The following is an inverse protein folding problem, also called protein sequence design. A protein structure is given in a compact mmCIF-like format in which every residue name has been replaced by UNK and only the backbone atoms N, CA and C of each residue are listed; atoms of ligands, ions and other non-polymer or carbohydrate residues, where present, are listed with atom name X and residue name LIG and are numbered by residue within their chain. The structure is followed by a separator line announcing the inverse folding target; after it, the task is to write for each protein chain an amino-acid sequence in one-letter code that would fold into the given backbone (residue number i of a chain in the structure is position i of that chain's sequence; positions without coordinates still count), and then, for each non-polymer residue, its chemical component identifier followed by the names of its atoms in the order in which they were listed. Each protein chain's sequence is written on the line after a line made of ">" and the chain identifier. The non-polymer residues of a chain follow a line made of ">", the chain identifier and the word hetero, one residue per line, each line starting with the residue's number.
data_IF_183023338458
#
_entry.id   IF_183023338458
#
_cell.length_a   1.000
_cell.length_b   1.000
_cell.length_c   1.000
_cell.angle_alpha   90.00
_cell.angle_beta   90.00
_cell.angle_gamma   90.00
#
_symmetry.space_group_name_H-M   'P 1'
#
loop_
_entity.id
_entity.type
_entity.pdbx_description
1 polymer ?
#
# COMPACT_ATOMS: atom_id res chain seq x y z
N UNK A 1 53.82 -3.91 44.93
CA UNK A 1 54.06 -4.67 44.15
C UNK A 1 52.52 -5.38 44.08
N UNK A 2 51.95 -6.05 45.09
CA UNK A 2 51.27 -6.94 44.70
C UNK A 2 49.46 -6.02 44.73
N UNK A 3 49.54 -4.99 45.74
CA UNK A 3 48.81 -3.71 46.01
C UNK A 3 48.58 -3.10 44.39
N UNK A 4 49.35 -2.85 43.63
CA UNK A 4 49.53 -2.57 42.28
C UNK A 4 49.03 -3.35 41.00
N UNK A 5 49.31 -3.84 41.15
CA UNK A 5 48.59 -5.33 40.32
C UNK A 5 47.43 -5.55 40.47
N UNK A 6 47.00 -5.62 41.43
CA UNK A 6 45.30 -5.47 41.72
C UNK A 6 44.92 -4.54 41.56
N UNK A 7 45.09 -2.92 41.83
CA UNK A 7 45.05 -1.54 41.16
C UNK A 7 44.79 -1.37 39.60
N UNK A 8 45.15 -2.25 38.68
CA UNK A 8 45.98 -2.40 37.19
C UNK A 8 44.51 -3.36 36.74
N UNK A 9 44.73 -4.48 37.40
CA UNK A 9 43.37 -5.39 37.08
C UNK A 9 42.14 -5.10 37.05
N UNK A 10 41.99 -4.32 38.38
CA UNK A 10 40.28 -3.83 38.65
C UNK A 10 40.04 -2.57 37.03
N UNK A 11 41.17 -1.88 37.19
CA UNK A 11 40.61 -0.61 36.36
C UNK A 11 40.62 -1.25 34.75
N UNK A 12 41.72 -2.95 34.31
CA UNK A 12 41.05 -3.10 33.13
C UNK A 12 39.91 -4.27 33.22
N UNK A 13 39.43 -4.74 34.39
CA UNK A 13 37.66 -5.21 34.50
C UNK A 13 37.16 -4.35 34.01
N UNK A 14 36.65 -2.95 34.97
CA UNK A 14 36.28 -1.74 34.47
C UNK A 14 36.00 -1.38 33.04
N UNK A 15 37.29 -1.33 32.38
CA UNK A 15 36.95 -0.81 31.23
C UNK A 15 36.65 -1.86 30.49
N UNK A 16 36.84 -3.27 30.55
CA UNK A 16 36.19 -4.21 29.57
C UNK A 16 34.61 -4.31 30.13
N UNK A 17 34.13 -3.96 31.35
CA UNK A 17 32.63 -3.62 31.55
C UNK A 17 32.38 -2.48 30.59
N UNK A 18 32.86 -1.49 30.97
CA UNK A 18 32.15 -0.17 30.20
C UNK A 18 32.17 -0.56 28.65
N UNK A 19 33.03 -1.05 27.83
CA UNK A 19 33.49 -1.33 26.32
C UNK A 19 31.75 -2.39 25.78
N UNK A 20 32.07 -3.63 26.98
CA UNK A 20 30.84 -4.11 26.52
C UNK A 20 29.05 -3.67 26.74
N UNK A 21 29.30 -3.24 27.71
CA UNK A 21 27.77 -1.76 28.02
C UNK A 21 28.05 -0.51 26.71
N UNK A 22 29.00 0.00 26.30
CA UNK A 22 28.73 0.82 25.27
C UNK A 22 28.68 0.02 23.57
N UNK A 23 29.02 -1.19 23.90
CA UNK A 23 29.04 -1.61 22.58
C UNK A 23 26.77 -2.69 23.02
N UNK A 24 26.68 -3.06 23.90
CA UNK A 24 24.97 -2.89 24.02
C UNK A 24 24.50 -2.23 23.52
N UNK A 25 24.85 -1.17 23.76
CA UNK A 25 24.14 0.54 23.77
C UNK A 25 24.26 1.03 22.27
N UNK A 26 25.04 0.69 21.37
CA UNK A 26 25.31 0.55 20.23
C UNK A 26 24.45 0.13 19.24
N UNK A 27 24.44 -1.23 19.70
CA UNK A 27 23.15 -2.22 19.00
C UNK A 27 22.32 -1.97 19.57
N UNK A 28 21.89 -1.99 20.17
CA UNK A 28 20.07 -1.35 20.52
C UNK A 28 19.86 -0.30 20.60
N UNK A 29 20.75 0.89 20.06
CA UNK A 29 20.34 1.85 19.46
C UNK A 29 20.17 1.93 17.53
N UNK A 30 21.54 1.07 17.15
CA UNK A 30 20.64 0.76 15.28
C UNK A 30 19.22 -0.16 15.90
N UNK A 31 19.83 -1.16 16.53
CA UNK A 31 18.38 -1.70 16.23
C UNK A 31 16.97 -0.93 16.13
N UNK A 32 17.00 -0.58 17.27
CA UNK A 32 15.83 0.46 17.24
C UNK A 32 15.42 1.49 16.29
N UNK A 33 16.65 1.96 15.45
CA UNK A 33 16.88 3.13 14.34
C UNK A 33 16.30 2.11 13.14
N UNK A 34 16.53 1.06 12.93
CA UNK A 34 16.18 0.43 11.86
C UNK A 34 14.53 -0.06 12.24
N UNK A 35 14.25 -0.15 13.04
CA UNK A 35 12.83 -0.59 13.56
C UNK A 35 11.60 0.29 12.84
N UNK A 36 12.16 1.44 13.77
CA UNK A 36 11.80 2.83 13.52
C UNK A 36 11.64 2.97 11.81
N UNK A 37 12.98 2.59 11.29
CA UNK A 37 12.94 2.85 9.59
C UNK A 37 12.33 2.29 8.85
N UNK A 38 12.17 1.16 9.29
CA UNK A 38 11.20 -0.18 8.79
C UNK A 38 10.10 0.30 8.67
N UNK A 39 9.31 0.25 10.33
CA UNK A 39 8.08 0.73 10.05
C UNK A 39 7.40 2.22 9.90
N UNK A 40 8.14 3.15 9.53
CA UNK A 40 7.91 4.28 8.13
C UNK A 40 8.03 4.28 7.34
N UNK A 41 8.74 3.03 6.58
CA UNK A 41 8.37 2.64 5.07
C UNK A 41 7.70 2.49 4.87
N UNK A 42 7.27 1.01 5.89
CA UNK A 42 5.38 0.60 6.26
C UNK A 42 4.19 1.53 5.92
N UNK A 43 4.45 2.37 7.20
CA UNK A 43 3.26 3.40 6.76
C UNK A 43 3.43 3.50 5.48
N UNK A 44 4.02 4.24 5.23
CA UNK A 44 4.38 4.61 3.56
C UNK A 44 3.69 3.65 2.80
N UNK A 45 3.88 2.56 2.49
CA UNK A 45 3.24 1.74 1.83
C UNK A 45 1.63 1.42 1.84
N UNK A 46 1.59 1.38 3.24
CA UNK A 46 0.08 1.69 3.53
C UNK A 46 -1.23 3.01 3.17
N UNK A 47 -0.15 4.27 2.93
CA UNK A 47 -0.69 5.32 2.55
C UNK A 47 -0.70 5.42 1.56
N UNK A 48 -0.13 4.74 0.28
CA UNK A 48 -0.06 4.45 -0.94
C UNK A 48 -0.99 3.64 -1.61
N UNK A 49 -1.01 2.42 -0.82
CA UNK A 49 -2.41 1.16 -1.16
C UNK A 49 -3.17 1.76 -1.05
N UNK A 50 -3.71 2.41 0.70
CA UNK A 50 -4.87 2.70 1.03
C UNK A 50 -5.50 4.04 -0.04
N UNK A 51 -4.83 4.80 -0.38
CA UNK A 51 -5.03 5.73 -1.38
C UNK A 51 -5.74 5.79 -2.62
N UNK A 52 -4.63 4.32 -3.05
CA UNK A 52 -4.67 3.96 -4.96
C UNK A 52 -6.48 2.87 -4.93
N UNK A 53 -7.01 2.65 -3.88
CA UNK A 53 -7.89 1.61 -3.42
C UNK A 53 -9.03 2.56 -2.97
N UNK A 54 -8.76 3.90 -2.36
CA UNK A 54 -10.25 4.05 -1.76
C UNK A 54 -10.46 3.30 -0.51
N UNK A 55 -9.91 3.09 0.49
CA UNK A 55 -9.45 1.91 1.38
C UNK A 55 -9.74 2.57 3.02
N UNK A 56 -9.14 4.04 2.92
CA UNK A 56 -9.28 5.01 4.30
C UNK A 56 -9.48 6.28 3.93
N UNK A 57 -10.15 7.21 4.75
CA UNK A 57 -9.37 8.44 4.58
C UNK A 57 -8.47 8.97 4.99
N UNK A 58 -7.72 10.16 4.68
CA UNK A 58 -6.42 10.27 4.89
C UNK A 58 -5.90 10.24 6.42
N UNK A 59 -6.65 10.08 7.67
CA UNK A 59 -6.57 9.85 9.20
C UNK A 59 -6.18 8.32 9.42
N UNK A 60 -6.56 7.64 8.80
CA UNK A 60 -6.63 5.84 8.79
C UNK A 60 -5.03 5.53 7.59
N UNK A 61 -5.09 6.06 7.09
CA UNK A 61 -4.18 6.00 5.33
C UNK A 61 -2.67 4.57 5.98
N UNK A 62 -2.56 4.82 7.32
CA UNK A 62 -0.61 4.51 7.33
C UNK A 62 -1.05 2.83 8.02
N UNK A 63 -2.54 2.15 7.97
CA UNK A 63 -2.32 0.63 8.53
C UNK A 63 -3.23 0.29 7.61
N UNK A 64 -3.15 -1.54 8.02
CA UNK A 64 -4.07 -2.22 6.59
C UNK A 64 -5.24 -2.12 6.77
N UNK A 65 -6.04 -2.38 5.42
CA UNK A 65 -7.08 -1.67 5.40
C UNK A 65 -7.47 -2.72 4.33
N UNK A 66 -8.43 -4.21 4.78
CA UNK A 66 -8.72 -5.04 4.17
C UNK A 66 -9.50 -5.03 2.82
N UNK A 67 -9.87 -5.92 2.23
CA UNK A 67 -10.91 -6.55 1.29
C UNK A 67 -12.49 -6.15 1.80
N UNK A 68 -12.57 -6.19 3.30
CA UNK A 68 -14.08 -5.69 3.24
C UNK A 68 -14.50 -4.11 3.32
N UNK A 69 -12.99 -2.92 3.16
CA UNK A 69 -13.28 -1.29 2.58
C UNK A 69 -13.43 -1.28 1.58
N UNK A 70 -13.22 -2.33 0.41
CA UNK A 70 -13.28 -2.18 -0.72
C UNK A 70 -14.66 -1.62 -1.51
N UNK A 71 -14.54 -0.66 -1.71
CA UNK A 71 -15.47 -0.62 -2.94
C UNK A 71 -15.34 -0.83 -4.20
N UNK A 72 -16.13 -2.07 -4.31
CA UNK A 72 -15.74 -2.77 -6.06
C UNK A 72 -15.95 -1.93 -7.31
N UNK A 73 -17.47 -1.66 -7.14
CA UNK A 73 -17.60 -0.23 -8.23
C UNK A 73 -17.03 0.76 -8.60
N UNK A 74 -16.01 1.30 -7.66
CA UNK A 74 -14.84 2.57 -7.67
C UNK A 74 -13.81 1.78 -8.29
N UNK A 75 -13.07 0.87 -7.40
CA UNK A 75 -11.96 -0.22 -8.13
C UNK A 75 -12.04 -0.48 -9.36
N UNK A 76 -13.08 -1.22 -9.82
CA UNK A 76 -13.39 -1.46 -11.12
C UNK A 76 -13.08 -0.51 -12.30
N UNK A 77 -13.71 0.94 -12.08
CA UNK A 77 -13.61 1.70 -12.71
C UNK A 77 -12.01 2.43 -12.86
N UNK A 78 -11.31 2.35 -11.54
CA UNK A 78 -10.05 3.15 -11.56
C UNK A 78 -9.10 2.28 -12.51
N UNK A 79 -9.44 0.65 -12.22
CA UNK A 79 -8.95 -0.16 -13.06
C UNK A 79 -8.98 -0.55 -14.21
N UNK A 80 -10.40 0.24 -14.99
CA UNK A 80 -10.37 0.02 -16.63
C UNK A 80 -9.60 1.31 -16.67
N UNK A 81 -9.71 2.30 -16.11
CA UNK A 81 -8.89 3.74 -16.23
C UNK A 81 -7.15 3.45 -16.40
N UNK A 82 -6.94 2.74 -15.75
CA UNK A 82 -5.48 2.08 -15.69
C UNK A 82 -5.29 0.98 -16.70
N UNK A 83 -5.93 0.31 -17.04
CA UNK A 83 -5.62 -0.75 -17.73
C UNK A 83 -6.01 -0.05 -19.31
N UNK A 84 -7.03 0.69 -19.81
CA UNK A 84 -6.75 1.42 -20.90
C UNK A 84 -5.67 2.31 -21.22
N UNK A 85 -4.69 3.23 -20.16
CA UNK A 85 -3.86 3.87 -20.08
C UNK A 85 -2.50 3.00 -20.10
N UNK A 86 -2.23 1.80 -19.87
CA UNK A 86 -1.10 1.15 -19.79
C UNK A 86 -1.47 -0.36 -21.15
N UNK A 87 0.09 -0.44 -21.57
CA UNK A 87 0.04 -1.47 -22.57
C UNK A 87 0.58 -2.87 -21.99
N UNK A 88 1.47 -2.86 -21.19
CA UNK A 88 2.01 -3.74 -20.45
C UNK A 88 1.93 -4.50 -19.27
N UNK A 89 0.82 -3.98 -18.26
CA UNK A 89 0.26 -4.15 -17.19
C UNK A 89 -1.09 -4.38 -17.26
N UNK A 90 -1.95 -5.51 -16.82
CA UNK A 90 -3.16 -5.77 -16.48
C UNK A 90 -3.34 -5.76 -14.71
N UNK A 91 -4.20 -5.40 -14.36
CA UNK A 91 -4.69 -5.23 -12.92
C UNK A 91 -6.09 -5.77 -12.98
N UNK A 92 -6.80 -6.62 -12.36
CA UNK A 92 -8.15 -7.03 -12.44
C UNK A 92 -8.77 -6.89 -11.20
N UNK A 93 -10.01 -6.69 -10.50
CA UNK A 93 -10.55 -6.97 -9.48
C UNK A 93 -9.92 -8.02 -8.62
N UNK A 94 -10.35 -9.32 -9.14
CA UNK A 94 -9.77 -10.17 -8.67
C UNK A 94 -8.74 -10.62 -7.80
N UNK A 95 -7.69 -9.95 -8.90
CA UNK A 95 -6.03 -9.89 -8.12
C UNK A 95 -6.04 -8.92 -7.22
N UNK A 96 -7.15 -7.96 -6.95
CA UNK A 96 -7.04 -6.90 -5.63
C UNK A 96 -7.58 -7.33 -4.90
N UNK A 97 -8.86 -7.93 -4.75
CA UNK A 97 -9.70 -8.67 -3.24
C UNK A 97 -8.54 -9.93 -3.51
N UNK A 98 -8.18 -10.84 -4.02
CA UNK A 98 -6.90 -11.72 -3.58
C UNK A 98 -6.13 -10.96 -2.69
N UNK A 99 -5.07 -9.73 -3.11
CA UNK A 99 -4.00 -9.19 -2.44
C UNK A 99 -4.16 -8.69 -1.39
N UNK A 100 -5.58 -8.14 -1.21
CA UNK A 100 -6.29 -7.18 -0.03
C UNK A 100 -7.05 -8.51 0.92
N UNK A 101 -7.03 -9.73 0.49
CA UNK A 101 -7.67 -10.75 1.47
C UNK A 101 -6.41 -11.34 2.77
N UNK A 102 -5.59 -10.61 2.66
CA UNK A 102 -4.69 -10.66 4.03
C UNK A 102 -3.25 -9.71 4.73
N UNK A 103 -3.23 -9.79 5.23
CA UNK A 103 -2.32 -8.25 5.96
C UNK A 103 -0.53 -9.20 5.47
N UNK A 104 -0.64 -10.28 6.11
CA UNK A 104 0.72 -11.10 6.45
C UNK A 104 0.28 -12.42 5.14
N UNK A 105 1.53 -12.73 5.00
CA UNK A 105 2.52 -14.03 4.25
C UNK A 105 1.93 -15.13 5.70
N UNK A 106 2.40 -16.38 4.69
CA UNK A 106 2.66 -17.52 5.74
C UNK A 106 3.87 -17.43 6.59
N UNK A 107 4.75 -16.67 6.09
CA UNK A 107 5.66 -16.41 6.78
C UNK A 107 5.89 -15.26 7.98
N UNK A 108 4.71 -15.14 7.92
CA UNK A 108 4.57 -13.77 8.87
C UNK A 108 4.99 -12.21 8.35
N UNK A 109 5.57 -12.36 7.23
CA UNK A 109 5.83 -11.02 6.61
C UNK A 109 4.65 -9.99 6.44
N UNK A 110 4.56 -8.82 6.15
CA UNK A 110 3.45 -7.91 5.79
C UNK A 110 3.87 -8.20 4.27
N UNK A 111 2.32 -8.64 3.69
CA UNK A 111 1.97 -8.99 2.03
C UNK A 111 2.45 -7.45 1.20
N UNK A 112 2.62 -6.23 1.87
CA UNK A 112 3.00 -5.08 1.17
C UNK A 112 3.98 -5.07 0.82
N UNK A 113 5.31 -5.27 1.57
CA UNK A 113 6.47 -5.72 1.08
C UNK A 113 6.71 -6.48 -0.16
N UNK A 114 5.79 -7.54 -0.67
CA UNK A 114 5.83 -8.26 -1.43
C UNK A 114 4.80 -7.92 -2.70
N UNK A 115 4.31 -7.27 -2.81
CA UNK A 115 3.42 -6.65 -3.69
C UNK A 115 3.42 -7.68 -4.72
N UNK A 116 2.46 -8.18 -5.57
CA UNK A 116 2.14 -7.93 -6.69
C UNK A 116 3.20 -6.92 -7.77
N UNK A 117 4.06 -7.34 -9.00
CA UNK A 117 4.23 -6.42 -9.84
C UNK A 117 3.19 -5.33 -10.29
N UNK A 118 2.03 -6.16 -11.01
CA UNK A 118 1.18 -5.08 -11.75
C UNK A 118 0.40 -4.57 -10.30
N UNK A 119 -0.22 -4.97 -9.26
CA UNK A 119 -0.73 -4.02 -8.70
C UNK A 119 0.49 -3.19 -7.93
N UNK A 120 1.39 -3.16 -7.69
CA UNK A 120 2.30 -1.94 -7.19
C UNK A 120 2.39 -1.00 -8.18
N UNK A 121 2.78 -1.17 -9.50
CA UNK A 121 2.29 -0.49 -10.95
C UNK A 121 0.99 0.57 -11.61
N UNK A 122 -0.05 0.10 -10.73
CA UNK A 122 -1.43 0.65 -10.50
C UNK A 122 -1.13 1.58 -9.28
N UNK A 123 -0.84 1.07 -8.19
CA UNK A 123 -0.43 2.06 -7.31
C UNK A 123 0.14 3.49 -6.76
N UNK A 124 1.93 3.00 -7.90
CA UNK A 124 2.48 3.63 -8.46
C UNK A 124 1.86 4.74 -9.51
N UNK A 125 1.45 4.13 -10.74
CA UNK A 125 0.76 5.12 -11.48
C UNK A 125 -0.33 6.19 -10.89
N UNK A 126 -0.84 6.10 -10.13
CA UNK A 126 -1.67 6.24 -9.34
C UNK A 126 -1.59 7.24 -8.61
N UNK A 127 -0.66 7.26 -7.87
CA UNK A 127 0.35 8.22 -7.05
C UNK A 127 0.95 9.33 -7.85
N UNK A 128 1.89 8.96 -8.78
CA UNK A 128 2.24 10.04 -10.13
C UNK A 128 1.21 10.64 -11.00
N UNK A 129 -0.31 10.71 -11.10
CA UNK A 129 -1.12 11.08 -12.02
C UNK A 129 -2.01 10.40 -12.63
N UNK A 130 -2.00 9.42 -11.89
CA UNK A 130 -3.13 8.16 -12.64
C UNK A 130 -4.65 8.62 -12.02
N UNK A 131 -4.55 9.23 -10.83
CA UNK A 131 -5.84 9.53 -9.90
C UNK A 131 -6.45 10.91 -10.72
N UNK A 132 -5.49 11.47 -11.21
CA UNK A 132 -6.22 12.76 -12.40
C UNK A 132 -7.03 11.99 -13.78
N UNK A 133 -6.50 10.92 -14.29
CA UNK A 133 -6.92 9.90 -15.02
C UNK A 133 -8.26 9.40 -14.76
N UNK A 134 -7.93 8.68 -14.30
CA UNK A 134 -9.19 7.97 -12.93
C UNK A 134 -10.30 8.89 -12.59
N UNK A 135 -9.94 10.28 -12.62
CA UNK A 135 -11.41 11.28 -12.09
C UNK A 135 -11.99 11.91 -13.65
N UNK A 136 -10.66 11.85 -14.42
CA UNK A 136 -11.61 11.95 -15.96
C UNK A 136 -12.52 11.05 -16.38
N UNK A 137 -11.87 10.05 -16.39
CA UNK A 137 -12.67 8.23 -16.62
C UNK A 137 -13.49 8.52 -16.47
N UNK A 138 -13.60 8.71 -14.85
CA UNK A 138 -14.91 8.19 -14.13
C UNK A 138 -15.74 9.38 -14.61
N UNK A 139 -16.00 11.02 -14.64
CA UNK A 139 -16.71 12.17 -15.14
C UNK A 139 -17.50 11.35 -16.69
N UNK A 140 -16.48 10.97 -17.64
CA UNK A 140 -17.03 10.36 -18.81
C UNK A 140 -17.96 9.38 -18.77
N UNK A 141 -17.69 8.58 -17.69
CA UNK A 141 -18.57 7.52 -17.92
C UNK A 141 -19.52 7.98 -17.41
N UNK A 142 -19.59 8.69 -15.75
CA UNK A 142 -21.16 9.27 -15.08
C UNK A 142 -21.63 10.32 -16.60
N UNK A 143 -21.55 10.40 -17.19
CA UNK A 143 -21.55 11.24 -18.68
C UNK A 143 -22.35 10.21 -19.26
N UNK A 144 -21.90 9.06 -19.70
CA UNK A 144 -22.55 8.60 -20.82
C UNK A 144 -23.63 7.81 -19.73
N UNK A 145 -23.65 7.15 -18.38
CA UNK A 145 -24.76 6.67 -17.88
C UNK A 145 -25.95 7.94 -17.77
N UNK A 146 -25.49 8.82 -16.92
CA UNK A 146 -26.83 10.22 -17.06
C UNK A 146 -27.56 10.04 -18.90
N UNK A 147 -26.88 9.98 -19.76
CA UNK A 147 -27.33 9.67 -20.83
C UNK A 147 -28.07 8.82 -21.35
N UNK A 148 -27.97 7.43 -21.10
CA UNK A 148 -28.54 6.26 -21.48
C UNK A 148 -29.58 5.94 -20.07
N UNK A 149 -29.81 6.86 -19.44
CA UNK A 149 -31.21 7.01 -18.54
C UNK A 149 -30.35 6.21 -17.24
N UNK A 150 -29.09 5.18 -17.20
CA UNK A 150 -29.17 4.99 -15.53
C UNK A 150 -28.83 6.13 -14.44
N UNK A 151 -28.36 5.31 -12.69
CA UNK A 151 -27.91 6.06 -11.91
C UNK A 151 -27.13 6.99 -12.50
N UNK A 152 -26.92 8.26 -12.37
CA UNK A 152 -25.81 9.80 -12.60
C UNK A 152 -24.56 9.25 -12.38
N UNK A 153 -24.66 8.43 -10.91
CA UNK A 153 -23.38 8.20 -10.43
C UNK A 153 -22.82 7.21 -10.43
N UNK A 154 -22.16 6.21 -10.73
CA UNK A 154 -21.63 4.80 -10.57
C UNK A 154 -21.46 4.05 -9.32
N UNK A 155 -20.57 5.10 -8.91
CA UNK A 155 -20.59 5.00 -7.10
C UNK A 155 -21.66 4.58 -6.38
N UNK A 156 -22.82 5.07 -6.80
CA UNK A 156 -24.27 4.54 -6.11
C UNK A 156 -24.66 3.13 -6.75
N UNK A 157 -24.19 2.91 -7.70
CA UNK A 157 -24.44 1.65 -8.79
C UNK A 157 -24.14 0.13 -7.79
N UNK A 158 -24.74 -0.47 -8.25
CA UNK A 158 -24.71 -1.99 -7.62
C UNK A 158 -23.07 -2.75 -8.89
N UNK A 159 -22.39 -3.59 -7.93
CA UNK A 159 -20.95 -3.69 -9.07
C UNK A 159 -21.43 -4.11 -9.85
N UNK A 160 -22.38 -5.29 -10.48
CA UNK A 160 -22.66 -5.95 -11.42
C UNK A 160 -23.00 -4.79 -12.50
N UNK A 161 -24.26 -3.84 -12.28
CA UNK A 161 -24.69 -3.21 -12.92
C UNK A 161 -23.27 -1.86 -13.37
N UNK A 162 -22.44 -2.02 -12.86
CA UNK A 162 -21.27 -1.09 -13.36
C UNK A 162 -20.43 -1.59 -14.12
N UNK A 163 -20.21 -2.99 -14.15
CA UNK A 163 -19.79 -3.75 -14.60
C UNK A 163 -20.45 -3.77 -16.26
N UNK A 164 -21.73 -3.98 -16.34
CA UNK A 164 -21.93 -4.37 -17.13
C UNK A 164 -22.19 -3.07 -17.97
N UNK A 165 -22.34 -1.79 -17.38
CA UNK A 165 -22.94 -0.38 -18.01
C UNK A 165 -20.83 -0.05 -18.83
N UNK A 166 -20.12 -0.60 -18.13
CA UNK A 166 -18.75 -0.26 -18.73
C UNK A 166 -18.46 -1.25 -20.10
N UNK A 167 -18.81 -2.03 -20.18
CA UNK A 167 -18.57 -3.41 -21.17
C UNK A 167 -19.33 -2.71 -22.33
N UNK A 168 -21.02 -1.93 -21.82
CA UNK A 168 -21.80 -1.71 -23.29
C UNK A 168 -21.00 0.15 -23.38
N UNK A 169 -20.80 0.85 -22.52
CA UNK A 169 -20.05 2.05 -22.80
C UNK A 169 -18.61 2.01 -23.58
N UNK A 170 -17.26 1.44 -23.37
CA UNK A 170 -16.80 0.54 -24.08
C UNK A 170 -17.14 0.08 -25.18
N UNK A 171 -17.91 -0.71 -25.70
CA UNK A 171 -18.57 -1.48 -27.38
C UNK A 171 -18.73 0.34 -27.94
N UNK A 172 -19.21 1.68 -27.33
CA UNK A 172 -19.92 2.17 -28.34
C UNK A 172 -18.76 3.44 -28.36
N UNK A 173 -17.55 3.69 -27.84
CA UNK A 173 -16.31 4.36 -27.60
C UNK A 173 -15.35 3.76 -29.41
N UNK A 174 -15.40 2.42 -29.40
CA UNK A 174 -14.37 1.56 -30.28
C UNK A 174 -15.67 2.74 -31.68
#
# INVERSE_FOLDING_TARGET
>A
MIEQMKKESLITIILTILIGVSLIAIYWHTKIAQETKDQDELEVLYKYQNKAFHLSNDAESYYFHGVDDLKLQEVVVDLEAFNESQSDYVVTVDEVVEYLGNEFAEDGQPLILSCPENIEKYVSWFWHGGSDIVMEYGDQFNEYLMDNGYPHVYRRMDYQDVVDALEEWKSVKE
#
